data_IF_022704562709
#
_entry.id   IF_022704562709
#
_cell.length_a   1.000
_cell.length_b   1.000
_cell.length_c   1.000
_cell.angle_alpha   90.00
_cell.angle_beta   90.00
_cell.angle_gamma   90.00
#
_symmetry.space_group_name_H-M   'P 1'
#
loop_
_entity.id
_entity.type
_entity.pdbx_description
1 polymer ?
#
# COMPACT_ATOMS: atom_id res chain seq x y z
N UNK A 1 -15.11 30.49 22.11
CA UNK A 1 -14.11 30.82 21.86
C UNK A 1 -13.71 29.81 20.33
N UNK A 2 -13.44 30.18 19.24
CA UNK A 2 -13.11 29.24 18.18
C UNK A 2 -11.47 28.98 17.50
N UNK A 3 -11.55 27.48 17.79
CA UNK A 3 -10.26 26.98 17.17
C UNK A 3 -10.85 26.87 15.77
N UNK A 4 -11.10 27.04 14.66
CA UNK A 4 -10.83 27.14 13.30
C UNK A 4 -9.14 27.25 12.42
N UNK A 5 -9.16 25.67 13.10
CA UNK A 5 -7.44 25.42 12.30
C UNK A 5 -7.47 25.39 11.04
N UNK A 6 -7.30 26.42 10.26
CA UNK A 6 -6.96 26.59 9.27
C UNK A 6 -5.81 25.68 8.57
N UNK A 7 -5.37 24.49 7.92
CA UNK A 7 -4.32 24.14 7.85
C UNK A 7 -3.78 24.55 6.78
N UNK A 8 -2.79 25.45 6.73
CA UNK A 8 -2.39 26.56 5.86
C UNK A 8 -0.82 26.49 5.07
N UNK A 9 -0.34 25.27 5.69
CA UNK A 9 1.37 24.50 5.25
C UNK A 9 1.22 23.24 5.80
N UNK A 10 2.61 22.65 5.11
CA UNK A 10 2.87 21.41 5.18
C UNK A 10 3.09 20.90 6.57
N UNK A 11 2.96 21.83 7.46
CA UNK A 11 3.53 21.60 9.01
C UNK A 11 2.42 21.26 9.73
N UNK A 12 1.35 21.88 9.24
CA UNK A 12 0.09 21.79 9.85
C UNK A 12 -0.19 20.17 9.44
N UNK A 13 -0.41 19.64 8.20
CA UNK A 13 -0.89 18.49 7.87
C UNK A 13 0.01 17.38 8.69
N UNK A 14 1.43 17.43 8.71
CA UNK A 14 2.13 17.13 9.45
C UNK A 14 1.61 16.37 10.63
N UNK A 15 1.66 17.70 11.38
CA UNK A 15 1.09 17.30 12.59
C UNK A 15 0.33 17.27 12.87
N UNK A 16 -0.94 17.22 12.15
CA UNK A 16 -2.51 16.85 12.20
C UNK A 16 -2.34 15.07 11.76
N UNK A 17 -1.29 14.37 11.03
CA UNK A 17 -1.60 13.16 10.53
C UNK A 17 -0.43 12.61 12.06
N UNK A 18 0.35 13.27 12.26
CA UNK A 18 0.62 12.73 13.66
C UNK A 18 0.09 12.33 14.90
N UNK A 19 -0.81 13.10 14.88
CA UNK A 19 -1.84 13.48 15.96
C UNK A 19 -3.19 12.19 15.99
N UNK A 20 -3.42 11.82 14.57
CA UNK A 20 -4.08 10.92 14.37
C UNK A 20 -3.66 9.14 14.82
N UNK A 21 -2.18 9.53 14.47
CA UNK A 21 -1.49 8.20 14.61
C UNK A 21 -1.64 7.66 16.19
N UNK A 22 -1.37 8.85 16.91
CA UNK A 22 -0.84 8.91 18.09
C UNK A 22 -2.09 8.12 19.35
N UNK A 23 -3.34 8.08 17.95
CA UNK A 23 -4.79 7.86 19.10
C UNK A 23 -5.36 6.65 18.62
N UNK A 24 -4.42 5.66 17.45
CA UNK A 24 -4.47 4.54 17.34
C UNK A 24 -3.34 3.40 17.48
N UNK A 25 -3.08 3.88 19.26
CA UNK A 25 -2.38 2.77 19.63
C UNK A 25 -3.31 2.06 20.58
N UNK A 26 -4.10 0.83 19.76
CA UNK A 26 -4.76 -0.55 20.24
C UNK A 26 -3.51 -1.29 20.40
N UNK A 27 -3.56 -1.34 21.93
CA UNK A 27 -3.16 -2.59 22.80
C UNK A 27 -3.46 -3.99 22.30
N UNK A 28 -2.74 -3.99 20.82
CA UNK A 28 -2.71 -5.30 19.82
C UNK A 28 -2.11 -6.22 20.92
N UNK A 29 -2.78 -7.75 22.21
CA UNK A 29 -2.28 -8.34 22.15
C UNK A 29 -1.18 -9.37 21.53
N UNK A 30 -0.14 -9.05 21.91
CA UNK A 30 0.78 -9.85 20.64
C UNK A 30 1.17 -11.34 21.05
N UNK A 31 0.20 -11.89 21.76
CA UNK A 31 0.27 -13.18 21.53
C UNK A 31 -0.34 -14.24 20.97
N UNK A 32 -1.32 -13.25 19.75
CA UNK A 32 -2.01 -14.21 19.11
C UNK A 32 -1.74 -13.47 17.47
N UNK A 33 -0.37 -13.20 17.62
CA UNK A 33 -0.20 -13.40 15.85
C UNK A 33 -0.41 -14.40 15.43
N UNK A 34 -1.55 -14.47 14.41
CA UNK A 34 -1.71 -15.89 13.50
C UNK A 34 -0.48 -15.34 12.54
N UNK A 35 -0.09 -17.03 12.42
CA UNK A 35 1.04 -16.87 11.45
C UNK A 35 0.87 -16.13 10.14
N UNK A 36 1.30 -15.07 9.83
CA UNK A 36 0.90 -14.45 8.16
C UNK A 36 0.60 -15.98 7.53
N UNK A 37 -0.55 -16.01 6.70
CA UNK A 37 -0.61 -16.96 5.54
C UNK A 37 0.53 -17.30 4.86
N UNK A 38 1.59 -17.69 4.89
CA UNK A 38 2.51 -17.66 3.92
C UNK A 38 2.04 -18.39 2.87
N UNK A 39 2.08 -17.55 1.39
CA UNK A 39 1.35 -17.49 0.38
C UNK A 39 1.85 -19.31 0.15
N UNK A 40 1.33 -20.27 0.35
CA UNK A 40 1.53 -22.06 -0.03
C UNK A 40 0.99 -22.04 -1.30
N UNK A 41 1.85 -22.60 -2.55
CA UNK A 41 1.33 -22.68 -3.94
C UNK A 41 0.59 -24.15 -4.20
N UNK A 42 0.49 -24.53 -2.75
CA UNK A 42 -0.08 -26.23 -2.73
C UNK A 42 -1.68 -25.51 -2.67
N UNK A 43 -1.90 -25.02 -2.13
CA UNK A 43 -3.10 -24.36 -1.67
C UNK A 43 -4.23 -23.43 -2.59
N UNK A 44 -2.98 -22.96 -3.42
CA UNK A 44 -4.00 -21.86 -4.40
C UNK A 44 -5.23 -21.90 -5.02
N UNK A 45 -5.70 -23.00 -5.82
CA UNK A 45 -6.77 -23.34 -6.44
C UNK A 45 -8.09 -23.24 -5.27
N UNK A 46 -8.05 -23.69 -4.38
CA UNK A 46 -9.03 -23.99 -3.28
C UNK A 46 -9.14 -22.28 -2.68
N UNK A 47 -8.49 -21.68 -2.16
CA UNK A 47 -8.14 -20.51 -1.83
C UNK A 47 -8.61 -19.74 -2.39
N UNK A 48 -8.03 -19.20 -3.72
CA UNK A 48 -9.07 -18.11 -4.56
C UNK A 48 -10.55 -18.58 -5.09
N UNK A 49 -10.59 -20.01 -4.86
CA UNK A 49 -12.14 -20.12 -5.32
C UNK A 49 -12.64 -19.72 -3.96
N UNK A 50 -12.62 -19.82 -3.04
CA UNK A 50 -13.33 -19.28 -1.52
C UNK A 50 -13.15 -17.75 -1.98
N UNK A 51 -12.44 -17.15 -2.03
CA UNK A 51 -12.13 -15.84 -2.23
C UNK A 51 -13.41 -15.33 -3.27
N UNK A 52 -12.83 -16.22 -4.36
CA UNK A 52 -14.50 -15.98 -5.54
C UNK A 52 -15.53 -15.79 -4.50
N UNK A 53 -15.67 -16.70 -4.22
CA UNK A 53 -17.51 -17.36 -3.71
C UNK A 53 -17.85 -16.25 -2.60
N UNK A 54 -16.93 -15.93 -1.97
CA UNK A 54 -17.30 -14.99 -0.80
C UNK A 54 -17.58 -13.64 -1.23
N UNK A 55 -16.14 -12.88 -1.94
CA UNK A 55 -16.43 -11.43 -2.67
C UNK A 55 -17.43 -11.69 -3.17
N UNK A 56 -17.99 -12.25 -4.15
CA UNK A 56 -19.20 -12.58 -5.44
C UNK A 56 -20.39 -12.44 -4.14
N UNK A 57 -20.51 -13.17 -2.63
CA UNK A 57 -22.05 -13.20 -1.90
C UNK A 57 -21.71 -11.82 -1.69
N UNK A 58 -20.56 -11.45 -0.94
CA UNK A 58 -20.61 -9.87 -0.36
C UNK A 58 -21.33 -8.29 -1.05
N UNK A 59 -20.52 -8.63 -2.63
CA UNK A 59 -20.29 -8.06 -3.49
C UNK A 59 -22.08 -7.90 -4.16
N UNK A 60 -22.37 -8.53 -3.87
CA UNK A 60 -24.16 -8.97 -4.97
C UNK A 60 -25.00 -8.40 -4.08
N UNK A 61 -24.92 -8.16 -2.19
CA UNK A 61 -25.57 -7.90 -1.70
C UNK A 61 -25.00 -6.98 -0.37
N UNK A 62 -24.28 -6.17 -1.02
CA UNK A 62 -23.62 -5.05 -0.24
C UNK A 62 -24.46 -4.62 1.05
N UNK A 63 -24.22 -4.25 2.25
CA UNK A 63 -24.97 -3.90 3.59
C UNK A 63 -25.11 -2.55 3.10
N UNK A 64 -26.02 -1.78 3.95
CA UNK A 64 -26.32 -0.52 4.04
C UNK A 64 -25.19 0.43 4.55
N UNK A 65 -24.77 -0.61 6.33
CA UNK A 65 -24.09 -0.04 6.71
C UNK A 65 -22.35 -0.78 6.98
N UNK A 66 -21.44 -0.32 7.24
CA UNK A 66 -20.35 -0.79 7.28
C UNK A 66 -19.79 0.03 8.64
N UNK A 67 -18.83 -0.69 9.69
CA UNK A 67 -17.96 -0.03 10.89
C UNK A 67 -16.94 1.10 9.89
N UNK A 68 -16.55 0.57 8.96
CA UNK A 68 -15.38 1.49 8.26
C UNK A 68 -15.10 1.17 6.71
N UNK A 69 -15.49 2.06 6.41
CA UNK A 69 -15.22 2.40 4.52
C UNK A 69 -13.97 3.13 3.88
N UNK A 70 -12.99 1.87 3.48
CA UNK A 70 -11.55 2.84 3.27
C UNK A 70 -11.86 2.66 1.73
N UNK A 71 -11.43 4.00 1.39
CA UNK A 71 -11.78 4.76 0.01
C UNK A 71 -10.31 4.34 -0.88
N UNK A 72 -9.99 3.64 -1.76
CA UNK A 72 -9.04 2.98 -2.57
C UNK A 72 -8.54 1.78 -2.03
N UNK A 73 -7.97 0.88 -2.45
CA UNK A 73 -7.17 -0.28 -2.34
C UNK A 73 -5.60 0.27 -2.60
N UNK A 74 -5.15 0.87 -2.90
CA UNK A 74 -3.83 1.23 -2.83
C UNK A 74 -2.76 1.06 -1.63
N UNK A 75 -1.19 0.96 -1.67
CA UNK A 75 -0.35 0.64 -0.62
C UNK A 75 -1.32 1.00 0.96
N UNK A 76 -1.78 2.50 1.13
CA UNK A 76 -2.31 2.58 2.30
C UNK A 76 -3.98 1.72 2.86
N UNK A 77 -4.70 1.88 1.93
CA UNK A 77 -5.71 1.29 1.91
C UNK A 77 -6.04 -0.31 2.03
N UNK A 78 -4.63 -0.83 1.37
CA UNK A 78 -4.79 -1.88 1.72
C UNK A 78 -4.31 -2.80 2.98
N UNK A 79 -3.17 -2.03 3.99
CA UNK A 79 -2.94 -2.25 5.08
C UNK A 79 -4.00 -1.90 5.79
N UNK A 80 -4.57 -0.84 5.81
CA UNK A 80 -6.15 -0.60 7.24
C UNK A 80 -6.71 -1.61 6.69
N UNK A 81 -7.51 -1.58 5.36
CA UNK A 81 -8.56 -2.50 5.32
C UNK A 81 -8.45 -4.02 6.11
N UNK A 82 -7.23 -4.74 6.13
CA UNK A 82 -6.64 -5.51 6.59
C UNK A 82 -6.96 -5.39 8.08
N UNK A 83 -5.35 -4.78 8.76
CA UNK A 83 -5.96 -4.19 9.74
C UNK A 83 -7.18 -4.24 10.42
N UNK A 84 -7.94 -3.85 9.99
CA UNK A 84 -9.53 -3.64 10.36
C UNK A 84 -9.79 -4.92 10.39
N UNK A 85 -9.83 -5.63 9.12
CA UNK A 85 -10.86 -6.54 9.13
C UNK A 85 -9.97 -7.84 10.55
N UNK A 86 -9.27 -7.80 11.20
CA UNK A 86 -8.67 -8.35 11.96
C UNK A 86 -9.16 -9.03 13.17
N UNK A 87 -10.26 -7.88 13.72
CA UNK A 87 -11.70 -8.20 14.50
C UNK A 87 -12.56 -8.77 13.79
N UNK A 88 -12.99 -10.22 13.93
CA UNK A 88 -14.32 -10.43 13.01
C UNK A 88 -15.63 -9.57 13.63
N UNK A 89 -15.20 -9.30 14.46
CA UNK A 89 -16.69 -8.13 15.00
C UNK A 89 -17.13 -6.92 14.24
N UNK A 90 -15.69 -6.43 13.15
CA UNK A 90 -16.13 -5.34 12.65
C UNK A 90 -16.22 -5.46 11.01
N UNK A 91 -17.20 -4.46 10.75
CA UNK A 91 -17.38 -5.34 9.23
C UNK A 91 -16.37 -3.59 8.20
N UNK A 92 -15.73 -4.80 7.26
CA UNK A 92 -14.83 -3.52 6.66
C UNK A 92 -15.44 -3.87 5.16
N UNK A 93 -15.32 -1.88 4.41
CA UNK A 93 -15.59 -2.31 3.12
C UNK A 93 -14.38 -1.55 2.62
N UNK A 94 -14.36 -2.27 1.41
CA UNK A 94 -12.88 -1.59 1.12
C UNK A 94 -13.08 -1.01 -0.50
N UNK A 95 -13.52 0.25 -1.11
CA UNK A 95 -13.44 0.88 -2.16
C UNK A 95 -12.75 1.18 -3.33
N UNK A 96 -12.72 0.47 -4.26
CA UNK A 96 -11.56 0.90 -5.77
C UNK A 96 -12.34 1.11 -6.38
N UNK A 97 -11.47 2.26 -7.19
CA UNK A 97 -12.59 3.18 -9.11
C UNK A 97 -11.98 1.48 -10.11
N UNK A 98 -10.48 0.87 -9.74
CA UNK A 98 -10.24 0.46 -10.76
C UNK A 98 -10.50 -1.32 -10.35
N UNK A 99 -9.96 -1.99 -12.04
CA UNK A 99 -10.50 -3.42 -11.32
C UNK A 99 -9.60 -4.64 -10.85
N UNK A 100 -9.99 -5.61 -11.55
CA UNK A 100 -8.91 -6.38 -10.78
C UNK A 100 -7.12 -6.50 -11.09
N UNK A 101 -6.67 -6.77 -9.85
CA UNK A 101 -4.93 -7.12 -10.39
C UNK A 101 -4.80 -8.51 -11.29
N UNK A 102 -5.84 -9.18 -11.07
CA UNK A 102 -5.72 -10.82 -11.80
C UNK A 102 -5.59 -10.54 -13.16
N UNK A 103 -4.55 -9.77 -13.71
CA UNK A 103 -4.28 -9.81 -14.95
C UNK A 103 -2.87 -10.10 -15.47
N UNK A 104 -2.36 -10.80 -16.07
CA UNK A 104 -1.05 -10.67 -16.86
C UNK A 104 -0.06 -9.74 -16.22
N UNK A 105 -0.64 -8.82 -17.18
CA UNK A 105 0.13 -7.37 -16.99
C UNK A 105 0.79 -7.04 -15.65
N UNK A 106 -0.40 -7.41 -14.92
CA UNK A 106 -0.23 -7.11 -13.48
C UNK A 106 0.51 -7.94 -12.82
N UNK A 107 0.64 -9.26 -13.00
CA UNK A 107 0.88 -10.02 -11.97
C UNK A 107 2.22 -10.50 -12.67
N UNK A 108 2.54 -10.53 -13.78
CA UNK A 108 4.10 -11.37 -14.49
C UNK A 108 4.51 -9.98 -14.73
N UNK A 109 6.28 -10.37 -13.36
CA UNK A 109 6.67 -9.13 -13.48
C UNK A 109 7.14 -8.79 -14.26
N UNK A 110 7.78 -9.16 -15.38
CA UNK A 110 8.02 -8.66 -16.54
C UNK A 110 7.03 -7.70 -17.42
N UNK A 111 6.04 -7.52 -16.96
CA UNK A 111 4.86 -7.08 -18.43
C UNK A 111 4.74 -5.48 -17.16
N UNK A 112 4.98 -5.34 -16.47
CA UNK A 112 4.83 -3.58 -15.51
C UNK A 112 4.44 -2.80 -16.35
N UNK A 113 5.76 -2.63 -17.59
CA UNK A 113 5.39 -1.15 -18.16
C UNK A 113 4.15 -1.22 -19.11
N UNK A 114 3.37 -2.10 -19.01
CA UNK A 114 2.42 -2.15 -20.07
C UNK A 114 1.38 -1.44 -19.28
N UNK A 115 1.48 -1.48 -18.12
CA UNK A 115 0.10 -0.82 -17.24
C UNK A 115 0.24 0.89 -17.22
N UNK A 116 1.41 1.07 -18.03
CA UNK A 116 1.81 2.42 -17.53
C UNK A 116 0.99 3.53 -18.87
N UNK A 117 0.42 2.61 -20.33
CA UNK A 117 -0.92 3.36 -21.11
C UNK A 117 -1.93 2.89 -21.01
N UNK A 118 -2.38 1.94 -19.87
CA UNK A 118 -3.62 0.95 -20.33
C UNK A 118 -4.58 1.45 -18.95
N UNK A 119 -5.84 1.40 -18.94
CA UNK A 119 -7.05 1.33 -17.92
C UNK A 119 -6.80 1.99 -16.82
N UNK A 120 -5.50 1.16 -16.38
CA UNK A 120 -5.43 0.77 -14.77
C UNK A 120 -4.14 1.60 -14.36
N UNK A 121 -4.23 3.22 -15.19
CA UNK A 121 -3.40 4.19 -14.61
C UNK A 121 -4.58 4.87 -14.80
N UNK A 122 -4.41 6.05 -14.13
CA UNK A 122 -5.02 7.36 -13.78
C UNK A 122 -4.60 8.00 -15.41
N UNK A 123 -3.56 8.10 -15.80
CA UNK A 123 -2.97 9.04 -16.67
C UNK A 123 -3.11 10.65 -16.55
N UNK A 124 -2.65 10.90 -15.06
CA UNK A 124 -2.64 12.00 -14.87
C UNK A 124 -1.76 13.22 -15.37
N UNK A 125 -1.35 14.64 -16.00
CA UNK A 125 -0.43 14.92 -16.62
C UNK A 125 -0.13 16.29 -15.41
N UNK A 126 1.49 15.91 -15.59
CA UNK A 126 1.56 17.34 -14.69
C UNK A 126 1.24 18.24 -15.56
N UNK A 127 1.29 19.93 -14.69
CA UNK A 127 1.02 21.29 -15.48
C UNK A 127 2.90 21.28 -15.94
N UNK A 128 2.62 21.99 -16.75
CA UNK A 128 3.70 22.15 -17.56
C UNK A 128 4.58 23.34 -16.90
N UNK A 129 5.76 22.75 -16.99
CA UNK A 129 6.89 23.21 -15.83
C UNK A 129 7.96 23.93 -16.91
N UNK A 130 8.42 25.40 -16.33
CA UNK A 130 9.53 26.22 -16.71
C UNK A 130 10.95 24.99 -16.38
N UNK A 131 11.16 24.55 -15.37
CA UNK A 131 12.15 23.44 -15.23
C UNK A 131 12.40 22.10 -16.19
N UNK A 132 11.28 22.19 -16.96
CA UNK A 132 11.06 20.69 -17.89
C UNK A 132 11.42 21.24 -19.66
N UNK A 133 11.28 22.78 -19.99
CA UNK A 133 11.31 23.55 -20.78
C UNK A 133 9.93 23.65 -21.51
N UNK A 134 8.74 23.72 -20.53
CA UNK A 134 7.49 24.07 -20.82
C UNK A 134 6.77 22.49 -20.99
N UNK A 135 7.60 21.53 -20.92
CA UNK A 135 6.73 20.26 -20.91
C UNK A 135 6.21 19.84 -19.71
N UNK A 136 4.93 18.97 -19.85
CA UNK A 136 4.73 18.17 -19.02
C UNK A 136 5.06 16.95 -19.04
N UNK A 137 4.82 16.25 -17.71
CA UNK A 137 5.44 14.62 -17.44
C UNK A 137 3.57 13.56 -17.04
N UNK A 138 4.02 12.57 -17.56
CA UNK A 138 2.98 11.92 -16.69
C UNK A 138 3.30 11.86 -15.35
N UNK A 139 1.91 11.51 -14.56
CA UNK A 139 1.99 11.13 -12.91
C UNK A 139 1.08 9.60 -13.26
N UNK A 140 2.03 8.88 -13.11
CA UNK A 140 1.69 7.38 -13.25
C UNK A 140 1.05 7.05 -11.50
N UNK A 141 -0.11 7.17 -11.41
CA UNK A 141 -1.06 6.66 -10.42
C UNK A 141 -1.73 5.60 -10.98
N UNK A 142 -1.29 4.33 -9.90
CA UNK A 142 -2.07 2.72 -10.16
C UNK A 142 -3.97 3.07 -10.05
N UNK A 143 -4.66 2.42 -11.24
CA UNK A 143 -6.46 2.91 -11.05
C UNK A 143 -6.31 0.98 -11.44
N UNK A 144 -6.58 0.08 -10.19
CA UNK A 144 -6.64 -0.87 -9.80
C UNK A 144 -6.59 -1.55 -8.64
N UNK A 145 -7.09 -2.66 -8.21
CA UNK A 145 -6.50 -3.26 -7.15
C UNK A 145 -5.19 -3.60 -6.44
N UNK A 146 -4.49 -2.57 -5.43
CA UNK A 146 -3.21 -2.22 -4.61
C UNK A 146 -3.00 -1.25 -5.42
N UNK A 147 -3.39 -0.58 -6.63
CA UNK A 147 -3.17 0.92 -6.62
C UNK A 147 -1.66 0.75 -7.36
N UNK A 148 -1.04 1.94 -7.02
CA UNK A 148 0.63 1.82 -7.18
C UNK A 148 1.29 1.10 -7.28
N UNK A 149 0.91 0.26 -6.03
CA UNK A 149 2.04 -1.16 -5.74
C UNK A 149 1.69 -2.29 -6.82
N UNK A 150 0.44 -2.51 -7.65
CA UNK A 150 0.09 -3.16 -8.62
C UNK A 150 0.79 -2.77 -9.71
N UNK A 151 1.51 -1.36 -10.21
CA UNK A 151 1.79 -0.75 -11.81
C UNK A 151 3.22 -0.48 -11.44
N UNK A 152 3.83 -0.52 -10.53
CA UNK A 152 5.39 -0.29 -10.39
C UNK A 152 6.17 -0.90 -10.84
N UNK A 153 7.52 -0.69 -10.51
CA UNK A 153 8.33 -1.91 -10.52
C UNK A 153 9.29 -2.58 -9.98
N UNK A 154 7.96 -2.80 -8.85
CA UNK A 154 8.48 -3.47 -7.61
C UNK A 154 9.83 -3.41 -6.87
N UNK A 155 10.25 -2.62 -6.90
CA UNK A 155 11.52 -2.61 -5.98
C UNK A 155 11.14 -2.10 -4.48
N UNK A 156 11.64 -2.41 -3.87
CA UNK A 156 11.85 -2.03 -2.25
C UNK A 156 12.75 -1.31 -1.89
N UNK A 157 12.46 -0.32 -1.26
CA UNK A 157 12.89 0.76 -0.82
C UNK A 157 12.60 1.31 0.41
N UNK A 158 13.75 1.01 1.42
CA UNK A 158 13.50 2.05 2.71
C UNK A 158 13.86 2.76 2.09
N UNK A 159 13.20 4.36 3.26
CA UNK A 159 13.25 5.91 3.64
C UNK A 159 15.21 5.72 3.91
N UNK A 160 15.49 6.83 3.98
CA UNK A 160 16.71 7.50 4.49
C UNK A 160 17.04 7.53 5.57
N UNK A 161 17.64 7.49 6.66
CA UNK A 161 17.68 7.40 8.20
C UNK A 161 17.21 9.24 8.27
N UNK A 162 18.44 10.12 7.71
CA UNK A 162 17.36 11.14 7.20
C UNK A 162 16.40 12.17 6.63
N UNK A 163 15.92 11.13 6.12
CA UNK A 163 14.46 11.47 5.88
C UNK A 163 13.43 11.32 7.00
N UNK A 164 13.77 10.22 7.52
CA UNK A 164 13.18 9.66 8.81
C UNK A 164 12.81 10.84 10.26
N UNK A 165 14.35 11.20 10.57
CA UNK A 165 14.62 11.59 11.57
C UNK A 165 14.09 13.64 11.09
N UNK A 166 14.13 13.47 9.77
CA UNK A 166 13.31 14.92 9.43
C UNK A 166 11.98 15.32 9.70
N UNK A 167 11.63 14.32 8.96
CA UNK A 167 10.05 14.55 9.77
C UNK A 167 9.76 14.25 10.76
N UNK A 168 10.34 13.11 11.97
CA UNK A 168 10.13 13.06 13.46
C UNK A 168 10.03 14.97 13.81
N UNK A 169 10.99 15.66 12.98
CA UNK A 169 11.62 16.95 13.65
C UNK A 169 10.00 18.13 13.12
N UNK A 170 10.01 17.83 12.04
CA UNK A 170 9.13 18.38 11.45
C UNK A 170 7.70 17.82 12.13
N UNK A 171 6.67 16.78 12.19
CA UNK A 171 6.18 15.95 13.05
C UNK A 171 6.02 16.47 14.78
N UNK A 172 7.13 17.33 14.99
CA UNK A 172 7.51 16.70 16.62
C UNK A 172 6.94 15.49 17.08
N UNK A 173 7.33 14.42 17.15
CA UNK A 173 6.84 13.38 16.48
C UNK A 173 7.54 12.26 16.77
N UNK A 174 8.40 11.48 17.64
CA UNK A 174 9.19 10.43 17.92
C UNK A 174 9.03 9.45 17.02
N UNK A 175 7.58 8.68 16.33
CA UNK A 175 7.38 7.79 16.12
C UNK A 175 7.38 7.63 14.92
N UNK A 176 7.67 9.09 13.91
CA UNK A 176 8.24 9.21 13.02
C UNK A 176 10.00 8.82 12.66
N UNK A 177 10.69 8.74 13.82
CA UNK A 177 12.00 9.06 13.86
C UNK A 177 12.53 7.63 13.06
N UNK A 178 13.66 6.94 12.69
CA UNK A 178 14.22 6.13 11.70
C UNK A 178 14.37 4.98 12.80
N UNK A 179 14.53 4.86 13.83
CA UNK A 179 15.04 4.16 14.97
C UNK A 179 13.48 3.36 15.05
N UNK A 180 12.18 4.13 15.07
CA UNK A 180 10.83 3.66 15.30
C UNK A 180 10.11 2.59 13.69
N UNK A 181 10.64 3.79 13.07
CA UNK A 181 10.24 3.24 11.34
C UNK A 181 10.91 2.37 10.70
N UNK A 182 12.06 2.03 11.14
CA UNK A 182 13.26 1.04 11.37
C UNK A 182 12.50 -0.47 11.68
N UNK A 183 11.65 -0.15 13.09
CA UNK A 183 10.76 -1.61 13.68
C UNK A 183 10.20 -1.88 12.66
N UNK A 184 9.03 -0.84 12.14
CA UNK A 184 7.90 -1.48 11.29
C UNK A 184 8.41 -1.95 10.17
N UNK A 185 9.50 -1.47 9.37
CA UNK A 185 10.03 -2.03 8.27
C UNK A 185 10.60 -3.63 8.45
N UNK A 186 10.98 -3.87 9.58
CA UNK A 186 11.45 -5.32 9.79
C UNK A 186 10.48 -6.34 10.76
N UNK A 187 9.41 -5.76 11.23
CA UNK A 187 8.08 -6.19 11.40
C UNK A 187 6.98 -6.87 10.19
N UNK A 188 7.15 -5.52 8.63
CA UNK A 188 6.09 -5.82 7.71
C UNK A 188 6.80 -6.82 6.75
N UNK A 189 8.60 -6.97 6.74
CA UNK A 189 9.35 -7.73 5.78
C UNK A 189 9.37 -8.72 6.49
N UNK A 190 9.27 -9.73 4.84
CA UNK A 190 9.95 -10.97 4.87
C UNK A 190 11.26 -11.30 3.64
N UNK A 191 12.27 -11.30 4.60
CA UNK A 191 13.22 -11.17 3.44
C UNK A 191 14.02 -12.78 3.17
N UNK A 192 14.20 -12.78 2.16
CA UNK A 192 14.90 -13.94 1.43
C UNK A 192 16.25 -13.99 0.23
N UNK A 193 16.98 -13.36 1.72
CA UNK A 193 18.13 -12.69 0.81
C UNK A 193 19.24 -13.14 2.38
N UNK A 194 20.53 -13.02 2.49
CA UNK A 194 21.62 -13.15 3.04
C UNK A 194 21.11 -12.49 4.68
N UNK A 195 20.66 -13.30 5.91
CA UNK A 195 20.22 -12.62 7.36
C UNK A 195 20.91 -11.31 7.71
N UNK A 196 20.12 -10.29 8.24
CA UNK A 196 20.66 -9.11 8.34
C UNK A 196 19.79 -8.63 9.50
N UNK A 197 19.84 -8.90 10.76
CA UNK A 197 18.52 -8.84 11.61
C UNK A 197 18.75 -7.27 11.96
N UNK A 198 19.99 -6.40 12.41
CA UNK A 198 20.02 -5.09 12.22
C UNK A 198 18.93 -4.39 11.40
N UNK A 199 18.78 -5.07 9.92
CA UNK A 199 17.89 -4.13 8.97
C UNK A 199 16.99 -4.60 8.17
N UNK A 200 16.92 -6.43 8.25
CA UNK A 200 15.99 -6.89 7.63
C UNK A 200 14.83 -7.80 9.01
N UNK A 201 13.89 -8.01 7.99
CA UNK A 201 12.84 -8.31 8.98
C UNK A 201 12.55 -9.75 8.23
N UNK A 202 11.98 -11.03 8.91
CA UNK A 202 11.39 -12.24 8.19
C UNK A 202 9.85 -12.62 8.98
N UNK A 203 9.32 -13.11 8.39
CA UNK A 203 7.83 -13.50 8.48
C UNK A 203 6.62 -12.53 8.22
N UNK A 204 7.17 -11.41 8.28
CA UNK A 204 6.02 -10.43 7.42
C UNK A 204 5.00 -10.63 6.87
N UNK A 205 3.94 -9.64 6.21
CA UNK A 205 3.61 -10.34 5.40
C UNK A 205 4.36 -9.45 3.68
N UNK A 206 5.28 -9.34 3.86
CA UNK A 206 5.78 -8.54 2.45
C UNK A 206 6.52 -8.92 2.41
N UNK A 207 6.75 -10.01 1.28
CA UNK A 207 7.45 -10.86 0.37
C UNK A 207 8.96 -10.13 -0.32
N UNK A 208 10.51 -10.00 0.26
CA UNK A 208 11.23 -9.53 -0.17
C UNK A 208 12.33 -10.25 -0.49
N UNK A 209 12.99 -9.89 -1.85
CA UNK A 209 14.16 -10.87 -2.34
C UNK A 209 15.10 -10.16 -2.89
N UNK A 210 16.56 -10.43 -3.10
CA UNK A 210 17.49 -10.04 -3.98
C UNK A 210 17.11 -10.05 -5.47
N UNK A 211 17.39 -8.75 -6.14
CA UNK A 211 16.96 -8.99 -7.25
C UNK A 211 18.33 -9.56 -8.27
N UNK A 212 17.44 -11.05 -9.15
CA UNK A 212 18.08 -11.72 -9.74
C UNK A 212 18.96 -11.02 -10.44
N UNK A 213 20.66 -11.64 -10.67
CA UNK A 213 21.45 -10.66 -11.35
C UNK A 213 21.38 -11.25 -12.63
N UNK A 214 20.49 -11.38 -13.52
CA UNK A 214 20.70 -12.12 -15.21
C UNK A 214 21.34 -11.40 -16.46
N UNK A 215 21.76 -10.08 -16.24
CA UNK A 215 22.36 -9.28 -16.62
C UNK A 215 23.55 -8.45 -16.82
N UNK A 216 24.90 -8.81 -17.12
CA UNK A 216 26.21 -8.61 -16.28
C UNK A 216 26.07 -6.90 -16.44
N UNK A 217 25.25 -6.26 -16.91
CA UNK A 217 25.79 -5.23 -16.72
C UNK A 217 25.50 -4.27 -15.45
N UNK A 218 24.88 -5.54 -14.43
CA UNK A 218 24.48 -4.45 -13.38
C UNK A 218 26.13 -5.18 -12.21
N UNK A 219 26.33 -5.87 -12.32
CA UNK A 219 27.61 -5.91 -11.45
C UNK A 219 29.10 -5.20 -12.29
N UNK A 220 28.60 -4.97 -13.66
CA UNK A 220 29.76 -4.20 -13.98
C UNK A 220 29.47 -2.58 -13.74
N UNK A 221 28.19 -2.21 -13.61
CA UNK A 221 27.91 -0.83 -13.02
C UNK A 221 28.35 -0.80 -12.04
N UNK A 222 27.95 -1.73 -10.70
CA UNK A 222 28.74 -1.48 -9.17
C UNK A 222 30.42 -1.26 -9.41
N UNK A 223 30.89 -2.21 -9.81
CA UNK A 223 32.67 -2.25 -10.22
C UNK A 223 32.52 -0.77 -10.96
N UNK A 224 32.22 -0.37 -11.48
CA UNK A 224 32.31 0.77 -12.38
C UNK A 224 31.84 2.09 -11.30
N UNK A 225 31.45 1.90 -10.15
CA UNK A 225 31.07 2.59 -9.16
C UNK A 225 32.01 2.55 -8.39
N UNK A 226 32.33 1.46 -7.94
CA UNK A 226 33.68 1.43 -7.08
C UNK A 226 34.74 1.88 -7.62
N UNK A 227 35.20 1.81 -8.83
CA UNK A 227 36.23 2.48 -9.44
C UNK A 227 36.12 3.88 -9.63
N UNK A 228 35.19 4.37 -9.26
CA UNK A 228 34.92 6.10 -9.21
C UNK A 228 35.00 6.27 -7.77
N UNK A 229 35.11 5.59 -6.84
CA UNK A 229 35.46 5.83 -5.22
C UNK A 229 33.86 6.24 -4.49
N UNK A 230 32.49 5.58 -5.77
CA UNK A 230 31.70 5.77 -4.93
C UNK A 230 31.53 4.43 -4.27
N UNK A 231 31.49 3.90 -2.95
CA UNK A 231 30.83 3.59 -1.79
C UNK A 231 29.74 2.50 -2.63
N UNK A 232 30.27 1.07 -2.76
CA UNK A 232 28.90 -0.03 -2.73
C UNK A 232 28.92 -0.76 -1.57
N UNK A 233 27.22 -1.32 -1.65
CA UNK A 233 26.50 -1.82 -1.04
C UNK A 233 26.17 -3.43 -1.47
N UNK A 234 26.18 -4.93 -0.60
CA UNK A 234 25.25 -5.76 -0.82
C UNK A 234 24.01 -5.79 -1.39
N UNK A 235 23.17 -4.56 -0.16
CA UNK A 235 21.94 -4.53 -0.44
C UNK A 235 21.52 -3.08 -0.19
N UNK A 236 20.42 -2.45 -1.04
CA UNK A 236 19.82 -1.14 -0.67
C UNK A 236 19.41 -0.89 0.89
N UNK A 237 18.44 -1.63 1.22
CA UNK A 237 17.85 -1.45 2.62
C UNK A 237 18.62 -2.35 3.53
N UNK A 238 19.68 -2.12 3.60
CA UNK A 238 20.66 -2.45 5.15
C UNK A 238 21.63 -1.33 5.42
N UNK A 239 22.82 -1.42 5.37
CA UNK A 239 23.75 -0.23 5.98
C UNK A 239 23.42 1.08 5.12
N UNK A 240 23.59 0.85 3.98
CA UNK A 240 23.26 2.20 3.25
C UNK A 240 21.90 3.15 3.51
N UNK A 241 21.26 2.64 4.12
CA UNK A 241 19.88 3.35 4.43
C UNK A 241 20.44 4.68 5.74
N UNK A 242 21.82 4.30 6.50
CA UNK A 242 22.36 4.94 7.18
C UNK A 242 23.39 6.05 6.79
N UNK A 243 24.08 5.26 5.26
CA UNK A 243 25.39 6.10 4.91
C UNK A 243 24.94 7.29 4.20
N UNK A 244 25.82 8.27 3.63
CA UNK A 244 26.27 9.38 3.26
C UNK A 244 25.82 8.90 1.56
N UNK A 245 25.47 7.94 1.31
CA UNK A 245 25.52 7.80 -0.50
C UNK A 245 26.11 6.39 -0.79
N UNK A 246 25.80 6.09 -1.96
CA UNK A 246 26.48 4.78 -2.74
C UNK A 246 25.54 4.24 -3.59
N UNK A 247 26.31 2.89 -3.85
CA UNK A 247 25.59 2.30 -5.08
C UNK A 247 25.60 0.89 -4.77
N UNK A 248 24.14 0.06 -4.92
CA UNK A 248 23.42 -1.48 -4.48
C UNK A 248 22.54 -1.73 -5.74
N UNK A 249 22.15 -2.74 -5.68
CA UNK A 249 21.62 -3.29 -6.73
C UNK A 249 19.74 -3.48 -5.84
N UNK A 250 19.16 -2.74 -6.75
CA UNK A 250 17.49 -2.66 -5.31
C UNK A 250 16.79 -4.08 -5.05
N UNK A 251 16.55 -4.78 -4.22
CA UNK A 251 15.47 -5.84 -4.11
C UNK A 251 14.64 -5.87 -4.50
N UNK A 252 13.88 -6.80 -4.38
CA UNK A 252 12.06 -6.89 -5.82
C UNK A 252 11.15 -7.63 -4.67
N UNK A 253 9.95 -7.06 -4.96
CA UNK A 253 8.51 -7.80 -4.54
C UNK A 253 8.20 -8.22 -5.24
N UNK A 254 9.08 -9.56 -5.64
CA UNK A 254 8.76 -10.36 -6.90
C UNK A 254 8.89 -11.97 -6.05
N UNK A 255 8.00 -12.77 -6.33
CA UNK A 255 8.47 -14.28 -6.18
C UNK A 255 7.65 -15.17 -7.24
N UNK A 256 8.42 -15.80 -7.58
CA UNK A 256 8.95 -17.02 -8.48
C UNK A 256 7.92 -16.34 -10.31
N UNK A 257 8.47 -14.83 -10.23
CA UNK A 257 7.91 -13.80 -11.45
C UNK A 257 6.84 -13.49 -11.34
N UNK A 258 6.28 -13.78 -10.08
CA UNK A 258 4.57 -12.80 -10.04
C UNK A 258 4.81 -11.93 -9.00
N UNK A 259 4.48 -10.95 -9.08
CA UNK A 259 4.15 -9.34 -8.54
C UNK A 259 3.62 -9.34 -6.92
N UNK A 260 4.65 -9.14 -5.75
CA UNK A 260 3.72 -9.21 -4.43
C UNK A 260 3.52 -7.81 -3.79
N UNK A 261 2.56 -7.25 -5.01
CA UNK A 261 1.48 -5.93 -4.53
C UNK A 261 1.31 -5.98 -3.00
N UNK A 262 1.28 -4.58 -2.78
CA UNK A 262 0.75 -4.48 -1.07
C UNK A 262 -0.81 -5.42 -1.06
N UNK A 263 -1.58 -4.90 -1.91
CA UNK A 263 -3.01 -5.60 -1.88
C UNK A 263 -2.33 -7.26 -1.73
N UNK A 264 -1.67 -7.99 -2.42
CA UNK A 264 -1.64 -9.37 -3.13
C UNK A 264 -1.08 -9.86 -1.29
N UNK A 265 -0.28 -8.87 -0.95
CA UNK A 265 0.18 -9.33 0.57
C UNK A 265 -0.42 -9.07 2.09
N UNK A 266 -1.21 -7.86 1.81
CA UNK A 266 -2.06 -7.36 3.08
C UNK A 266 -3.64 -8.18 2.94
N UNK A 267 -4.61 -7.63 1.28
CA UNK A 267 -5.74 -7.55 1.70
C UNK A 267 -5.98 -8.93 0.96
N UNK A 268 -5.33 -9.73 -0.18
CA UNK A 268 -5.89 -10.92 -0.64
C UNK A 268 -5.78 -12.01 0.17
N UNK A 269 -4.86 -11.85 1.21
CA UNK A 269 -4.93 -13.24 2.33
C UNK A 269 -6.15 -13.19 3.08
N UNK A 270 -7.00 -12.15 3.13
CA UNK A 270 -8.13 -12.17 4.14
C UNK A 270 -9.35 -11.68 3.58
N UNK A 271 -9.47 -12.15 2.17
CA UNK A 271 -10.61 -11.72 1.58
C UNK A 271 -11.79 -13.27 1.29
N UNK A 272 -11.66 -13.89 2.22
CA UNK A 272 -11.81 -15.21 2.53
C UNK A 272 -12.89 -15.13 3.54
N UNK A 273 -13.08 -13.88 4.71
CA UNK A 273 -13.14 -13.35 5.79
C UNK A 273 -14.79 -12.81 5.58
N UNK A 274 -15.66 -13.05 5.82
CA UNK A 274 -16.89 -12.77 5.94
C UNK A 274 -16.89 -10.91 6.27
N UNK A 275 -16.33 -10.27 7.10
CA UNK A 275 -16.58 -9.18 7.58
C UNK A 275 -15.34 -8.53 6.73
N UNK A 276 -14.84 -8.44 5.49
CA UNK A 276 -14.42 -8.13 4.67
C UNK A 276 -14.87 -7.81 3.05
N UNK A 277 -15.62 -6.85 3.18
CA UNK A 277 -15.86 -6.77 1.53
C UNK A 277 -15.30 -5.82 0.46
N UNK A 278 -14.98 -6.59 -0.68
CA UNK A 278 -13.91 -5.51 -1.22
C UNK A 278 -14.87 -5.70 -2.70
N UNK A 279 -14.87 -4.13 -3.11
CA UNK A 279 -16.22 -3.47 -4.18
C UNK A 279 -14.80 -3.05 -4.90
N UNK A 280 -14.92 -3.47 -6.04
CA UNK A 280 -13.65 -3.15 -6.94
C UNK A 280 -14.54 -2.53 -8.49
N UNK A 281 -13.91 -1.79 -9.28
CA UNK A 281 -14.91 -0.85 -10.31
C UNK A 281 -15.67 0.06 -10.04
N UNK A 282 -15.73 0.36 -8.59
CA UNK A 282 -16.56 1.25 -7.67
C UNK A 282 -15.82 2.92 -7.01
N UNK A 283 -16.38 3.63 -8.59
CA UNK A 283 -15.73 5.18 -7.76
C UNK A 283 -16.66 6.17 -6.57
N UNK A 284 -15.40 6.05 -5.36
CA UNK A 284 -16.22 6.62 -4.68
C UNK A 284 -15.96 8.38 -5.02
N UNK A 285 -17.73 8.88 -5.28
CA UNK A 285 -17.29 10.31 -5.87
C UNK A 285 -17.51 11.86 -4.70
N UNK A 286 -17.75 11.45 -3.05
CA UNK A 286 -18.40 12.08 -2.72
C UNK A 286 -18.00 11.64 -0.97
N UNK A 287 -17.75 12.39 -0.17
CA UNK A 287 -18.02 12.20 1.36
C UNK A 287 -19.37 12.34 1.45
N UNK A 288 -20.30 11.84 3.03
CA UNK A 288 -21.20 12.45 3.31
C UNK A 288 -20.31 12.89 5.00
N UNK A 289 -21.15 13.91 4.92
CA UNK A 289 -21.37 15.18 6.24
C UNK A 289 -22.30 14.76 6.87
N UNK A 290 -21.98 14.93 8.06
CA UNK A 290 -22.93 15.70 9.35
C UNK A 290 -22.26 16.65 10.16
N UNK A 291 -22.61 17.68 10.23
CA UNK A 291 -21.52 18.81 10.86
C UNK A 291 -20.26 18.67 10.29
N UNK A 292 -19.10 17.98 11.55
CA UNK A 292 -17.79 17.69 10.99
C UNK A 292 -17.41 16.81 10.75
N UNK A 293 -18.63 15.56 11.37
CA UNK A 293 -18.41 14.10 10.72
C UNK A 293 -18.90 13.29 9.66
N UNK A 294 -18.02 12.67 9.09
CA UNK A 294 -18.14 11.71 7.73
C UNK A 294 -18.79 10.64 8.24
N UNK A 295 -19.96 10.96 7.72
CA UNK A 295 -21.07 9.63 7.81
C UNK A 295 -21.30 7.91 6.78
N UNK A 296 -20.80 8.56 5.67
CA UNK A 296 -20.37 7.60 4.71
C UNK A 296 -20.60 8.28 3.38
N UNK A 297 -19.88 7.56 2.47
CA UNK A 297 -19.61 8.29 0.72
C UNK A 297 -20.95 7.72 -0.14
N UNK A 298 -20.26 8.04 -1.40
CA UNK A 298 -21.56 8.39 -2.39
C UNK A 298 -20.16 7.39 -3.35
N UNK A 299 -21.03 6.44 -4.10
CA UNK A 299 -20.31 5.67 -5.16
C UNK A 299 -20.77 5.40 -5.97
N UNK A 300 -20.27 5.37 -7.52
CA UNK A 300 -20.55 5.10 -9.35
C UNK A 300 -19.88 3.90 -8.60
N UNK A 301 -20.63 2.80 -9.32
CA UNK A 301 -20.30 1.61 -10.08
C UNK A 301 -21.06 1.02 -10.99
N UNK A 302 -20.17 -0.12 -11.71
CA UNK A 302 -21.76 -0.95 -12.64
C UNK A 302 -22.32 -2.29 -12.22
N UNK A 303 -23.72 -2.26 -12.83
CA UNK A 303 -24.70 -3.02 -12.64
C UNK A 303 -23.96 -4.53 -13.28
N UNK A 304 -24.84 -5.92 -13.11
CA UNK A 304 -24.20 -6.90 -14.01
C UNK A 304 -24.77 -6.53 -15.40
N UNK A 305 -25.31 -5.24 -15.87
CA UNK A 305 -26.00 -4.69 -17.14
C UNK A 305 -25.19 -3.98 -17.97
N UNK A 306 -23.98 -3.44 -17.00
CA UNK A 306 -22.87 -2.62 -17.60
C UNK A 306 -23.50 -0.83 -17.16
N UNK A 307 -24.94 -0.64 -16.33
CA UNK A 307 -25.42 0.61 -16.01
C UNK A 307 -24.63 1.22 -14.57
N UNK A 308 -24.68 2.13 -14.68
CA UNK A 308 -23.98 2.98 -13.90
C UNK A 308 -25.10 2.93 -12.56
N UNK A 309 -24.83 2.57 -11.43
CA UNK A 309 -25.41 2.60 -10.09
C UNK A 309 -24.80 3.57 -9.36
N UNK A 310 -25.57 4.73 -9.24
CA UNK A 310 -24.95 5.65 -7.47
C UNK A 310 -25.89 4.79 -6.23
N UNK A 311 -24.91 5.17 -5.15
CA UNK A 311 -25.17 4.40 -3.75
C UNK A 311 -24.51 5.16 -2.67
N UNK A 312 -25.29 5.88 -2.32
CA UNK A 312 -24.99 6.30 -0.77
C UNK A 312 -24.92 4.90 0.47
N UNK A 313 -23.61 4.79 0.88
CA UNK A 313 -23.42 3.54 1.86
C UNK A 313 -22.58 4.50 2.88
N UNK A 314 -22.97 4.22 4.31
CA UNK A 314 -23.17 5.11 5.68
C UNK A 314 -22.35 4.38 6.26
N UNK A 315 -21.44 4.63 7.77
CA UNK A 315 -20.95 4.26 8.58
C UNK A 315 -21.65 4.06 9.52
N UNK A 316 -21.96 2.81 10.83
CA UNK A 316 -22.41 2.79 11.90
C UNK A 316 -22.00 3.66 12.73
N UNK A 317 -23.33 4.47 13.52
CA UNK A 317 -22.80 5.81 14.39
C UNK A 317 -22.29 5.55 15.34
N UNK A 318 -21.90 4.90 15.80
CA UNK A 318 -20.94 4.55 17.13
C UNK A 318 -19.43 3.82 16.58
N UNK A 319 -19.41 3.38 14.88
CA UNK A 319 -17.66 3.53 14.91
C UNK A 319 -16.86 4.69 15.04
N UNK A 320 -16.03 4.64 15.82
CA UNK A 320 -14.54 5.45 16.37
C UNK A 320 -13.88 6.02 15.26
N UNK A 321 -13.79 7.03 14.56
CA UNK A 321 -13.24 7.60 14.21
C UNK A 321 -11.95 7.34 12.65
N UNK A 322 -12.15 7.96 11.95
CA UNK A 322 -10.85 7.33 11.02
C UNK A 322 -9.72 7.86 10.93
N UNK A 323 -8.87 6.43 10.54
CA UNK A 323 -7.97 6.54 10.54
C UNK A 323 -7.01 7.05 9.59
#
# INVERSE_FOLDING_TARGET
MKLGMIMTNRRDFVRASGLMVAAAAFTVNPAKEAKAAIYDETRTDDFNERVRVNQQKLTAELKPHYDFIVCGSGSSGSVVARRLAENPDVDVLLVEAGGSDDVPEVMEASKWPLNRTSERNWGFLGQPSRYLNGRSITLDMGKVLGGGSSINAMAWVHGHKNDWDFFASEAADLAWNYESVSKIYRRIEDWHGAPDPKYRGSGGPVYVQPAPISNPIFPAMLEGARSAGIPTFDNLNGRMTEAEGGASISERLVRHGKRQSVFRTYTFPYMDRRNLTVLSRAMVTRLVFEGKRVTGVEIVYGDKAGRAIRRRLERHADAVRLA
#
